data_IF_695681508731
#
_entry.id   IF_695681508731
#
_cell.length_a   1.000
_cell.length_b   1.000
_cell.length_c   1.000
_cell.angle_alpha   90.00
_cell.angle_beta   90.00
_cell.angle_gamma   90.00
#
_symmetry.space_group_name_H-M   'P 1'
#
loop_
_entity.id
_entity.type
_entity.pdbx_description
1 polymer ?
#
# COMPACT_ATOMS: atom_id res chain seq x y z
N UNK A 1 -18.46 -2.00 8.89
CA UNK A 1 -17.22 -2.37 8.05
C UNK A 1 -16.55 -1.27 7.46
N UNK A 2 -15.28 -0.97 7.24
CA UNK A 2 -14.43 -0.85 6.90
C UNK A 2 -14.48 0.70 6.07
N UNK A 3 -14.75 1.37 5.27
CA UNK A 3 -14.50 2.03 4.09
C UNK A 3 -13.25 1.68 3.02
N UNK A 4 -12.12 1.52 3.98
CA UNK A 4 -10.74 1.23 3.18
C UNK A 4 -9.94 0.24 3.85
N UNK A 5 -9.35 -0.80 3.79
CA UNK A 5 -8.51 -1.21 4.81
C UNK A 5 -7.18 -1.11 3.90
N UNK A 6 -6.48 -0.54 4.38
CA UNK A 6 -4.84 -0.55 3.65
C UNK A 6 -4.10 -1.17 4.23
N UNK A 7 -3.10 -2.07 3.06
CA UNK A 7 -2.38 -3.10 2.86
C UNK A 7 -0.79 -2.33 3.22
N UNK A 8 0.35 -2.95 4.22
CA UNK A 8 1.41 -2.17 4.05
C UNK A 8 2.10 -3.82 4.52
N UNK A 9 3.36 -4.00 3.41
CA UNK A 9 4.07 -5.41 3.66
C UNK A 9 5.33 -4.74 4.41
N UNK A 10 5.90 -5.34 5.10
CA UNK A 10 6.79 -4.80 5.95
C UNK A 10 8.19 -5.78 5.88
N UNK A 11 8.97 -5.53 5.47
CA UNK A 11 10.49 -6.38 5.80
C UNK A 11 11.51 -5.76 5.84
N UNK A 12 11.96 -5.34 7.29
CA UNK A 12 13.64 -4.91 7.86
C UNK A 12 13.70 -3.16 7.57
N UNK A 13 12.43 -2.57 8.04
CA UNK A 13 12.39 -0.71 7.11
C UNK A 13 12.31 0.16 8.54
N UNK A 14 13.10 -0.57 9.75
CA UNK A 14 13.07 -0.20 11.02
C UNK A 14 12.67 1.53 11.42
N UNK A 15 14.05 1.88 9.67
CA UNK A 15 14.27 3.25 9.76
C UNK A 15 13.24 4.36 9.26
N UNK A 16 11.91 3.22 8.85
CA UNK A 16 11.06 4.38 7.94
C UNK A 16 9.82 4.00 8.68
N UNK A 17 9.35 3.08 9.03
CA UNK A 17 8.53 2.12 9.37
C UNK A 17 7.26 3.06 10.09
N UNK A 18 8.33 4.43 11.30
CA UNK A 18 7.50 4.83 12.31
C UNK A 18 6.54 6.31 11.12
N UNK A 19 7.62 6.68 10.68
CA UNK A 19 6.65 7.77 10.00
C UNK A 19 5.17 7.30 8.65
N UNK A 20 5.72 5.98 7.99
CA UNK A 20 4.73 5.25 7.38
C UNK A 20 3.26 5.53 8.24
N UNK A 21 3.66 4.69 9.46
CA UNK A 21 2.13 4.19 10.30
C UNK A 21 2.12 5.76 10.91
N UNK A 22 2.67 6.84 11.05
CA UNK A 22 1.87 8.20 11.34
C UNK A 22 1.28 8.39 9.97
N UNK A 23 1.42 8.79 8.95
CA UNK A 23 0.89 9.21 8.08
C UNK A 23 -0.52 8.26 7.32
N UNK A 24 -0.84 6.97 7.86
CA UNK A 24 -1.50 6.21 8.19
C UNK A 24 -2.82 6.66 9.48
N UNK A 25 -2.14 6.91 10.13
CA UNK A 25 -2.90 6.76 11.61
C UNK A 25 -3.24 8.35 11.69
N UNK A 26 -2.80 9.45 10.61
CA UNK A 26 -3.28 10.64 11.05
C UNK A 26 -4.52 10.74 9.85
N UNK A 27 -4.57 10.06 8.70
CA UNK A 27 -5.67 10.04 8.02
C UNK A 27 -6.88 10.80 8.28
N UNK A 28 -7.60 11.85 7.11
CA UNK A 28 -8.60 12.29 7.70
C UNK A 28 -10.12 11.23 7.82
N UNK A 29 -9.56 10.03 6.77
CA UNK A 29 -10.89 9.62 6.97
C UNK A 29 -10.60 8.31 7.78
N UNK A 30 -11.47 8.70 9.08
CA UNK A 30 -11.94 7.69 10.48
C UNK A 30 -12.39 6.14 10.32
N UNK A 31 -12.52 5.89 8.99
CA UNK A 31 -13.68 4.38 8.85
C UNK A 31 -12.22 3.68 7.97
N UNK A 32 -10.69 4.02 8.20
CA UNK A 32 -9.52 2.85 7.98
C UNK A 32 -9.58 1.45 8.67
N UNK A 33 -9.17 0.61 8.25
CA UNK A 33 -8.02 -0.70 8.66
C UNK A 33 -7.01 -0.67 8.15
N UNK A 34 -5.87 -1.05 9.02
CA UNK A 34 -4.84 -0.57 8.82
C UNK A 34 -4.05 -1.76 9.01
N UNK A 35 -3.28 -2.85 8.03
CA UNK A 35 -2.90 -3.94 7.69
C UNK A 35 -1.46 -4.15 7.58
N UNK A 36 -0.68 -4.15 8.53
CA UNK A 36 0.73 -4.53 8.29
C UNK A 36 1.11 -5.81 8.66
N UNK A 37 1.53 -6.38 7.43
CA UNK A 37 2.17 -7.52 7.43
C UNK A 37 3.81 -7.99 7.41
N UNK A 38 4.17 -7.81 8.76
CA UNK A 38 5.39 -8.61 8.53
C UNK A 38 5.79 -9.66 8.02
N UNK A 39 7.00 -9.50 7.13
CA UNK A 39 7.35 -10.52 6.44
C UNK A 39 9.11 -11.13 6.49
N UNK A 40 8.42 -11.55 8.04
CA UNK A 40 9.71 -12.02 8.59
C UNK A 40 11.26 -11.30 9.30
N UNK A 41 10.45 -9.86 9.67
CA UNK A 41 11.70 -8.93 9.83
C UNK A 41 12.36 -8.99 10.93
N UNK A 42 13.78 -8.77 10.75
CA UNK A 42 14.87 -9.30 11.69
C UNK A 42 15.47 -7.88 12.02
N UNK A 43 14.77 -6.64 11.99
CA UNK A 43 14.77 -5.36 12.33
C UNK A 43 14.24 -5.09 13.53
N UNK A 44 14.48 -3.55 13.81
CA UNK A 44 13.22 -3.68 15.33
C UNK A 44 11.81 -2.93 14.69
N UNK A 45 11.34 -3.62 13.34
CA UNK A 45 9.94 -2.90 13.04
C UNK A 45 8.81 -3.89 13.42
N UNK A 46 9.31 -5.04 13.77
CA UNK A 46 8.17 -5.80 14.81
C UNK A 46 7.88 -5.13 15.99
N UNK A 47 8.91 -4.67 16.76
CA UNK A 47 8.44 -4.08 17.82
C UNK A 47 8.25 -2.63 17.62
N UNK A 48 8.14 -1.82 16.87
CA UNK A 48 7.20 -0.61 16.22
C UNK A 48 5.87 -1.06 15.82
N UNK A 49 5.83 -2.33 15.23
CA UNK A 49 4.34 -2.44 14.81
C UNK A 49 3.76 -3.06 16.25
N UNK A 50 3.86 -3.89 17.00
CA UNK A 50 3.45 -3.68 18.27
C UNK A 50 3.26 -2.85 19.05
N UNK A 51 4.03 -1.84 19.07
CA UNK A 51 3.64 -0.74 20.04
C UNK A 51 2.55 0.19 19.32
N UNK A 52 2.23 0.02 17.97
CA UNK A 52 1.21 0.96 17.50
C UNK A 52 -0.07 0.36 17.26
N UNK A 53 0.19 -1.07 17.36
CA UNK A 53 -1.08 -1.92 17.48
C UNK A 53 -1.53 -1.80 18.92
N UNK A 54 -0.68 -1.84 20.08
CA UNK A 54 -1.25 -1.93 21.27
C UNK A 54 -1.92 -0.54 21.41
N UNK A 55 -1.41 0.59 21.00
CA UNK A 55 -2.30 1.52 20.95
C UNK A 55 -3.83 1.72 20.18
N UNK A 56 -3.72 1.34 19.08
CA UNK A 56 -5.16 1.45 18.45
C UNK A 56 -5.19 -0.22 18.09
N UNK A 57 -5.96 -1.14 18.47
CA UNK A 57 -6.05 -2.79 18.27
C UNK A 57 -7.24 -2.44 17.53
N UNK A 58 -8.39 -1.49 17.48
CA UNK A 58 -9.41 -1.62 16.90
C UNK A 58 -8.76 -1.11 14.99
N UNK A 59 -8.07 -0.15 15.12
CA UNK A 59 -7.70 0.13 13.34
C UNK A 59 -6.62 -0.51 13.11
N UNK A 60 -5.32 -1.24 13.71
CA UNK A 60 -3.96 -1.70 13.56
C UNK A 60 -4.54 -2.81 13.71
N UNK A 61 -4.00 -3.92 12.56
CA UNK A 61 -3.94 -5.30 12.84
C UNK A 61 -2.85 -5.73 12.03
N UNK A 62 -1.69 -6.19 12.89
CA UNK A 62 -0.59 -7.18 12.69
C UNK A 62 -0.43 -8.33 12.10
N UNK A 63 0.13 -8.81 11.44
CA UNK A 63 0.25 -10.33 10.71
C UNK A 63 1.65 -10.66 10.37
N UNK A 64 1.94 -11.03 10.93
CA UNK A 64 3.57 -11.91 11.01
C UNK A 64 3.19 -13.28 10.39
N UNK A 65 4.50 -13.14 9.38
CA UNK A 65 4.89 -14.75 8.59
C UNK A 65 6.01 -14.64 8.03
N UNK A 66 6.41 -15.94 7.75
CA UNK A 66 8.07 -16.60 7.14
C UNK A 66 8.49 -15.64 6.51
N UNK A 67 9.70 -15.11 5.68
CA UNK A 67 9.37 -14.46 4.72
C UNK A 67 9.64 -15.04 3.36
N UNK A 68 8.28 -14.65 2.20
CA UNK A 68 7.55 -14.71 1.34
C UNK A 68 8.13 -14.08 0.21
N UNK A 69 8.52 -12.82 0.58
CA UNK A 69 8.67 -11.64 -0.51
C UNK A 69 7.15 -10.87 -0.38
N UNK A 70 7.45 -9.57 -0.88
CA UNK A 70 6.46 -8.35 -1.30
C UNK A 70 4.78 -9.02 -1.37
N UNK A 71 4.99 -9.58 -2.59
CA UNK A 71 3.71 -9.74 -3.13
C UNK A 71 3.14 -11.10 -1.99
N UNK A 72 3.55 -11.93 -1.82
CA UNK A 72 3.04 -12.67 -1.05
C UNK A 72 2.50 -12.28 0.48
N UNK A 73 2.99 -11.15 1.12
CA UNK A 73 2.95 -10.60 1.92
C UNK A 73 1.39 -9.33 1.57
N UNK A 74 1.43 -8.58 0.51
CA UNK A 74 0.12 -7.92 -0.04
C UNK A 74 -0.99 -9.32 -0.14
N UNK A 75 -0.68 -9.89 -0.42
CA UNK A 75 -1.74 -11.52 -0.55
C UNK A 75 -2.10 -11.57 0.65
N UNK A 76 -1.51 -12.07 1.48
CA UNK A 76 -1.87 -11.99 2.95
C UNK A 76 -3.04 -11.23 3.86
N UNK A 77 -2.59 -9.87 3.18
CA UNK A 77 -3.36 -8.53 3.45
C UNK A 77 -4.30 -8.57 3.24
N UNK A 78 -4.79 -8.84 2.08
CA UNK A 78 -5.65 -8.67 0.97
C UNK A 78 -6.69 -9.51 0.96
N UNK A 79 -6.19 -10.76 1.88
CA UNK A 79 -7.19 -12.50 2.14
C UNK A 79 -7.74 -11.59 3.66
N UNK A 80 -6.93 -11.32 4.48
CA UNK A 80 -7.52 -10.43 5.85
C UNK A 80 -8.79 -8.85 5.65
N UNK A 81 -8.02 -8.59 4.76
CA UNK A 81 -9.00 -6.90 4.24
C UNK A 81 -10.70 -6.93 4.09
N UNK A 82 -11.09 -5.80 5.22
CA UNK A 82 -12.62 -6.30 5.46
C UNK A 82 -13.10 -5.23 5.15
N UNK A 83 -12.52 -3.88 4.32
CA UNK A 83 -12.84 -2.80 3.61
C UNK A 83 -13.60 -2.67 2.26
N UNK A 84 -14.69 -1.80 2.10
CA UNK A 84 -15.25 -1.90 0.39
C UNK A 84 -13.79 -1.43 -0.46
N UNK A 85 -13.06 -0.85 0.20
CA UNK A 85 -11.79 -0.22 -0.74
C UNK A 85 -10.67 -1.36 -0.27
N UNK A 86 -9.52 -1.35 -1.28
CA UNK A 86 -8.04 -1.92 -0.45
C UNK A 86 -7.14 -0.57 -0.98
N UNK A 87 -6.48 -0.57 0.10
CA UNK A 87 -5.12 0.44 -0.46
C UNK A 87 -3.77 -0.18 -0.67
N UNK A 88 -2.74 0.12 -1.10
CA UNK A 88 -1.43 -0.19 -0.75
C UNK A 88 -0.36 0.75 -0.17
N UNK A 89 0.40 0.52 0.52
CA UNK A 89 1.28 1.52 0.82
C UNK A 89 2.61 0.43 0.85
N UNK A 90 4.15 0.92 0.81
CA UNK A 90 5.02 0.34 0.82
C UNK A 90 5.52 0.86 2.31
N UNK A 91 6.16 0.28 3.01
CA UNK A 91 6.33 0.67 3.94
C UNK A 91 7.63 1.93 4.93
N UNK A 92 8.05 1.87 3.50
CA UNK A 92 8.77 3.05 3.43
C UNK A 92 8.97 4.11 2.82
N UNK A 93 8.05 4.34 2.89
CA UNK A 93 6.66 5.57 1.80
C UNK A 93 5.87 6.05 2.95
N UNK A 94 5.35 7.42 2.46
CA UNK A 94 4.47 8.05 3.28
C UNK A 94 3.28 8.54 2.75
N UNK A 95 1.80 8.91 2.78
CA UNK A 95 1.13 9.34 2.25
C UNK A 95 0.11 10.72 3.05
N UNK A 96 -0.31 11.56 1.80
CA UNK A 96 -0.71 12.70 2.18
C UNK A 96 -2.19 12.75 3.04
N UNK A 97 -1.88 13.06 4.23
CA UNK A 97 -3.00 13.06 5.13
C UNK A 97 -4.42 13.03 4.97
N UNK A 98 -4.63 13.25 3.46
CA UNK A 98 -6.09 13.54 2.73
C UNK A 98 -6.40 12.54 2.06
N UNK A 99 -5.32 11.97 1.44
CA UNK A 99 -5.26 10.90 0.27
C UNK A 99 -6.67 10.18 0.93
N UNK A 100 -6.61 9.46 1.65
CA UNK A 100 -7.49 7.98 1.39
C UNK A 100 -9.04 8.58 1.89
N UNK A 101 -9.62 9.92 2.64
CA UNK A 101 -10.58 10.66 2.56
C UNK A 101 -11.47 11.23 1.16
N UNK A 102 -10.12 11.61 0.67
CA UNK A 102 -10.15 12.30 -0.86
C UNK A 102 -10.94 11.21 -1.82
N UNK A 103 -10.01 9.91 -2.00
CA UNK A 103 -10.34 9.28 -2.97
C UNK A 103 -11.11 8.20 -2.87
N UNK A 104 -11.69 7.73 -1.34
CA UNK A 104 -13.28 7.68 -1.20
C UNK A 104 -14.15 8.15 -1.56
N UNK A 105 -14.22 9.22 -1.38
CA UNK A 105 -15.16 10.26 -1.47
C UNK A 105 -15.83 10.70 -3.04
N UNK A 106 -14.50 10.57 -4.03
CA UNK A 106 -14.41 10.30 -5.47
C UNK A 106 -14.88 8.89 -5.79
N UNK A 107 -14.56 8.18 -5.15
CA UNK A 107 -14.87 6.41 -5.81
C UNK A 107 -16.15 6.63 -5.33
N UNK A 108 -16.72 6.91 -4.24
CA UNK A 108 -18.54 6.16 -3.70
C UNK A 108 -18.97 7.07 -4.62
N UNK A 109 -18.80 8.92 -4.69
CA UNK A 109 -19.79 9.57 -5.79
C UNK A 109 -20.10 9.15 -6.88
N UNK A 110 -19.11 8.08 -7.69
CA UNK A 110 -18.93 7.60 -9.51
C UNK A 110 -19.34 6.17 -9.13
N UNK A 111 -19.51 5.97 -8.31
CA UNK A 111 -19.26 4.28 -8.29
C UNK A 111 -17.99 3.91 -8.56
N UNK A 112 -17.01 4.09 -8.55
CA UNK A 112 -15.75 3.79 -9.05
C UNK A 112 -15.38 2.46 -9.02
N UNK A 113 -14.61 1.77 -9.97
CA UNK A 113 -13.47 0.73 -9.49
C UNK A 113 -12.40 0.91 -9.03
N UNK A 114 -11.67 1.88 -9.57
CA UNK A 114 -10.11 2.39 -9.39
C UNK A 114 -10.13 3.78 -9.08
N UNK A 115 -9.77 4.45 -8.39
CA UNK A 115 -8.76 5.65 -8.26
C UNK A 115 -7.48 5.57 -8.33
N UNK A 116 -6.93 6.86 -9.06
CA UNK A 116 -5.22 6.77 -8.92
C UNK A 116 -5.18 8.08 -8.48
N UNK A 117 -4.15 8.34 -8.10
CA UNK A 117 -3.45 9.82 -7.19
C UNK A 117 -2.52 9.82 -7.82
N UNK A 118 -1.71 11.27 -7.93
CA UNK A 118 -0.46 11.48 -8.32
C UNK A 118 0.82 11.19 -7.11
N UNK A 119 1.95 10.86 -7.49
CA UNK A 119 3.10 10.65 -6.29
C UNK A 119 4.08 11.41 -6.59
N UNK A 120 5.23 11.43 -5.77
CA UNK A 120 6.19 12.06 -5.69
C UNK A 120 7.41 11.47 -5.59
N UNK A 121 8.06 11.57 -6.15
CA UNK A 121 9.79 10.73 -5.68
C UNK A 121 10.39 11.11 -5.04
N UNK A 122 11.41 11.35 -3.68
CA UNK A 122 11.69 11.77 -3.11
C UNK A 122 13.11 11.24 -3.00
N UNK A 123 13.68 12.22 -3.56
CA UNK A 123 15.43 11.79 -4.07
C UNK A 123 16.12 11.93 -2.86
N UNK A 124 17.35 11.08 -2.43
CA UNK A 124 18.25 11.29 -1.16
C UNK A 124 18.91 12.73 -1.00
N UNK A 125 18.67 13.62 -1.74
CA UNK A 125 19.60 15.04 -1.64
C UNK A 125 18.50 15.69 -1.72
N UNK A 126 16.80 15.14 -1.21
CA UNK A 126 15.83 16.04 -0.21
C UNK A 126 15.10 16.89 -1.82
N UNK A 127 15.50 16.22 -3.04
CA UNK A 127 14.34 16.92 -4.21
C UNK A 127 12.95 16.45 -4.24
N UNK A 128 12.38 16.77 -4.75
CA UNK A 128 11.13 15.96 -4.97
C UNK A 128 10.38 16.35 -6.87
N UNK A 129 10.15 15.28 -6.84
CA UNK A 129 9.96 15.32 -8.39
C UNK A 129 8.13 14.66 -8.48
N UNK A 130 7.13 15.40 -8.61
CA UNK A 130 6.19 15.12 -9.19
C UNK A 130 6.05 14.37 -10.03
N UNK A 131 5.58 12.60 -10.35
CA UNK A 131 4.75 11.93 -10.88
C UNK A 131 3.73 11.60 -11.01
N UNK A 132 3.27 10.29 -12.62
CA UNK A 132 1.68 10.17 -12.21
C UNK A 132 1.83 9.26 -12.97
N UNK A 133 0.91 8.01 -13.21
CA UNK A 133 0.52 6.83 -13.68
C UNK A 133 1.90 5.63 -13.66
N UNK A 134 1.58 4.83 -12.91
CA UNK A 134 2.21 4.06 -12.24
C UNK A 134 1.33 2.64 -12.43
N UNK A 135 2.09 1.35 -12.35
CA UNK A 135 1.43 0.15 -12.33
C UNK A 135 1.70 -0.60 -10.99
N UNK A 136 2.56 0.20 -10.01
CA UNK A 136 2.43 -0.21 -8.57
C UNK A 136 1.09 0.56 -7.93
N UNK A 137 1.29 -0.52 -7.05
CA UNK A 137 -0.17 -0.41 -6.43
C UNK A 137 -0.67 0.72 -5.13
N UNK A 138 0.27 1.35 -4.89
CA UNK A 138 0.37 2.34 -3.60
C UNK A 138 -0.15 3.36 -3.98
N UNK A 139 -0.48 3.91 -4.92
CA UNK A 139 -0.99 5.08 -5.66
C UNK A 139 -2.45 4.87 -6.20
N UNK A 140 -2.76 3.57 -5.79
CA UNK A 140 -4.60 3.32 -5.92
C UNK A 140 -4.84 2.70 -4.94
N UNK A 141 -6.83 2.96 -5.07
CA UNK A 141 -7.83 2.88 -4.68
C UNK A 141 -8.40 1.56 -5.13
N UNK A 142 -8.72 0.40 -5.13
CA UNK A 142 -8.98 -0.73 -5.34
C UNK A 142 -10.43 -0.55 -5.16
N UNK A 143 -11.40 -1.38 -5.85
CA UNK A 143 -12.62 -1.57 -5.13
C UNK A 143 -12.75 -3.34 -4.91
N UNK A 144 -12.33 -3.44 -3.65
CA UNK A 144 -12.02 -4.97 -3.26
C UNK A 144 -12.90 -5.90 -3.93
N UNK A 145 -14.18 -6.02 -3.73
CA UNK A 145 -14.48 -7.41 -5.12
C UNK A 145 -14.06 -7.29 -5.69
N UNK A 146 -13.43 -6.02 -6.76
CA UNK A 146 -12.98 -6.44 -8.28
C UNK A 146 -11.95 -7.78 -8.06
N UNK A 147 -11.09 -7.49 -7.29
CA UNK A 147 -9.86 -8.76 -6.87
C UNK A 147 -10.47 -9.98 -6.54
N UNK A 148 -11.65 -9.29 -5.00
CA UNK A 148 -12.18 -11.12 -4.45
C UNK A 148 -12.84 -11.90 -5.68
N UNK A 149 -13.33 -11.50 -6.59
CA UNK A 149 -14.89 -11.88 -7.61
C UNK A 149 -13.90 -12.40 -8.70
N UNK A 150 -13.15 -12.03 -8.92
CA UNK A 150 -12.03 -12.24 -9.92
C UNK A 150 -11.16 -13.16 -9.65
N UNK A 151 -10.27 -13.57 -8.36
CA UNK A 151 -9.53 -14.12 -8.44
C UNK A 151 -7.93 -13.61 -8.51
N UNK A 152 -8.46 -12.12 -8.38
CA UNK A 152 -6.82 -11.43 -8.71
C UNK A 152 -6.06 -11.32 -7.62
N UNK A 153 -4.64 -11.60 -7.56
CA UNK A 153 -3.32 -11.84 -6.67
C UNK A 153 -2.24 -11.52 -7.36
N UNK A 154 -1.52 -10.74 -6.07
CA UNK A 154 0.20 -10.77 -6.36
C UNK A 154 0.80 -11.98 -6.87
N UNK A 155 1.36 -12.23 -8.20
CA UNK A 155 2.50 -13.30 -8.52
C UNK A 155 3.26 -13.42 -7.31
N UNK A 156 3.80 -14.68 -6.59
CA UNK A 156 4.32 -15.01 -5.55
C UNK A 156 6.18 -15.46 -6.06
N UNK A 157 6.79 -14.86 -5.63
CA UNK A 157 7.95 -15.52 -6.04
C UNK A 157 9.20 -14.42 -7.34
N UNK A 158 8.18 -13.87 -7.86
CA UNK A 158 8.92 -12.88 -9.22
C UNK A 158 8.91 -11.29 -8.09
N UNK A 159 9.69 -10.86 -9.10
CA UNK A 159 9.89 -9.37 -9.33
C UNK A 159 9.32 -8.65 -10.27
N UNK A 160 8.46 -7.42 -9.52
CA UNK A 160 7.50 -6.77 -10.73
C UNK A 160 6.57 -7.34 -10.45
N UNK A 161 6.23 -8.00 -9.40
CA UNK A 161 4.95 -8.40 -9.54
C UNK A 161 3.48 -7.72 -9.41
N UNK A 162 3.43 -6.19 -8.97
CA UNK A 162 2.93 -5.33 -8.81
C UNK A 162 2.86 -4.77 -10.68
N UNK A 163 3.48 -5.15 -11.28
CA UNK A 163 3.01 -4.81 -13.10
C UNK A 163 2.10 -6.04 -13.67
N UNK A 164 2.29 -7.44 -13.05
CA UNK A 164 1.66 -8.53 -13.04
C UNK A 164 0.72 -8.34 -12.88
N UNK A 165 0.01 -8.32 -11.76
CA UNK A 165 -1.04 -7.70 -10.91
C UNK A 165 -1.98 -6.49 -11.61
N UNK A 166 -1.67 -5.67 -11.55
CA UNK A 166 -2.16 -3.97 -12.55
C UNK A 166 -2.64 -4.78 -13.73
N UNK A 167 -1.73 -5.82 -14.57
CA UNK A 167 -2.29 -5.92 -15.98
C UNK A 167 -2.95 -7.03 -15.99
N UNK A 168 -3.58 -7.74 -14.48
CA UNK A 168 -4.39 -8.90 -14.57
C UNK A 168 -6.00 -7.92 -14.04
N UNK A 169 -5.30 -6.91 -13.15
CA UNK A 169 -6.54 -6.15 -12.69
C UNK A 169 -7.37 -5.42 -13.97
N UNK A 170 -6.60 -4.72 -15.03
CA UNK A 170 -6.92 -3.71 -15.74
C UNK A 170 -8.21 -4.29 -16.77
N UNK A 171 -8.62 -5.91 -17.23
CA UNK A 171 -9.60 -5.95 -17.62
C UNK A 171 -11.03 -5.60 -17.47
N UNK A 172 -11.06 -5.71 -15.70
CA UNK A 172 -11.97 -5.61 -15.04
C UNK A 172 -12.40 -4.65 -14.64
N UNK A 173 -11.78 -3.40 -14.86
CA UNK A 173 -11.90 -1.82 -14.64
C UNK A 173 -12.96 -1.05 -15.62
N UNK A 174 -14.11 -0.96 -14.93
CA UNK A 174 -14.68 -0.26 -16.11
C UNK A 174 -15.06 1.01 -15.88
N UNK A 175 -15.31 1.96 -14.44
CA UNK A 175 -14.73 2.90 -14.19
C UNK A 175 -13.86 3.17 -12.97
N UNK A 176 -13.10 4.11 -13.52
CA UNK A 176 -12.07 4.75 -12.89
C UNK A 176 -11.69 6.00 -13.09
N UNK A 177 -10.89 6.76 -11.85
CA UNK A 177 -10.96 8.20 -12.50
C UNK A 177 -9.27 8.84 -11.97
N UNK A 178 -8.64 9.50 -12.05
CA UNK A 178 -7.75 10.03 -11.85
C UNK A 178 -7.60 11.47 -11.13
N UNK A 179 -6.87 11.28 -9.79
CA UNK A 179 -6.60 12.37 -8.69
C UNK A 179 -5.59 13.27 -8.72
N UNK A 180 -5.50 14.70 -8.81
CA UNK A 180 -4.62 15.67 -8.68
C UNK A 180 -4.57 16.27 -7.30
N UNK A 181 -3.71 16.49 -6.64
CA UNK A 181 -3.50 17.35 -5.35
C UNK A 181 -3.52 16.63 -4.02
N UNK A 182 -3.27 14.95 -4.13
CA UNK A 182 -3.13 13.94 -3.19
C UNK A 182 -2.32 13.25 -3.07
N UNK A 183 -0.93 12.72 -2.38
CA UNK A 183 0.36 12.16 -2.96
C UNK A 183 0.88 10.98 -2.26
N UNK A 184 1.03 10.18 -2.92
CA UNK A 184 2.07 9.21 -2.31
C UNK A 184 3.62 9.48 -2.65
N UNK A 185 4.17 10.12 -1.16
CA UNK A 185 5.24 10.13 -0.91
C UNK A 185 6.46 9.09 -0.82
N UNK A 186 6.86 8.58 -2.25
CA UNK A 186 7.94 7.31 -2.45
C UNK A 186 9.35 7.70 -2.22
N UNK A 187 9.66 6.99 -1.62
CA UNK A 187 11.62 7.19 -1.75
C UNK A 187 12.23 6.25 -2.48
N UNK A 188 13.46 6.87 -3.02
CA UNK A 188 14.61 6.41 -3.62
C UNK A 188 15.26 6.01 -2.84
N UNK A 189 15.68 4.56 -2.41
CA UNK A 189 16.40 4.25 -1.75
C UNK A 189 17.69 3.23 -2.49
N UNK A 190 19.31 3.49 -1.37
CA UNK A 190 20.16 3.24 -2.77
C UNK A 190 20.41 1.16 -2.06
N UNK A 191 19.52 1.42 -1.13
CA UNK A 191 19.33 -0.42 -0.59
C UNK A 191 17.86 -1.12 -1.53
N UNK A 192 17.02 -0.70 -2.37
CA UNK A 192 15.93 -0.81 -2.59
C UNK A 192 16.19 -2.31 -3.53
N UNK A 193 15.20 -3.03 -3.71
CA UNK A 193 14.96 -3.99 -4.32
C UNK A 193 15.26 -3.86 -5.52
N UNK A 194 15.06 -2.98 -5.65
CA UNK A 194 15.13 -2.40 -7.36
C UNK A 194 16.65 -2.09 -8.20
N UNK A 195 17.63 -2.11 -6.82
CA UNK A 195 19.32 -1.27 -7.34
C UNK A 195 19.45 -2.60 -7.01
N UNK A 196 19.18 -3.76 -6.43
CA UNK A 196 20.22 -5.41 -6.10
C UNK A 196 20.21 -6.04 -7.61
N UNK A 197 21.44 -5.60 -8.18
CA UNK A 197 21.77 -6.20 -8.95
C UNK A 197 22.11 -7.97 -8.89
N UNK A 198 22.08 -8.00 -7.75
CA UNK A 198 22.10 -9.73 -7.57
C UNK A 198 20.31 -10.33 -7.79
N UNK A 199 19.69 -9.47 -7.80
CA UNK A 199 17.87 -10.20 -7.69
C UNK A 199 17.91 -10.57 -9.46
N UNK A 200 18.48 -9.84 -10.24
CA UNK A 200 18.38 -9.52 -11.66
C UNK A 200 18.93 -10.81 -12.69
N UNK A 201 18.74 -11.81 -12.00
CA UNK A 201 19.64 -13.45 -12.50
C UNK A 201 18.27 -14.52 -12.71
#
# INVERSE_FOLDING_TARGET
MPAVSVIVPVYNTEKYLEECIRSLTEQTLSSLELIFVDDGSTDASPKILERYRARDPEHIRVITQKNAGQGKARNVGLAAATGEYVGFVDSDDYVDRRMYAAMYTRAGSEELDLVECDFHYLEEDGREKRSYGSAAPWNKLIRRRLLTDNDIWFPEGYIYEDTSFYLKLRPFVKKQAKMLGVYVYHRDRGDSTMNDNKSRR
#
